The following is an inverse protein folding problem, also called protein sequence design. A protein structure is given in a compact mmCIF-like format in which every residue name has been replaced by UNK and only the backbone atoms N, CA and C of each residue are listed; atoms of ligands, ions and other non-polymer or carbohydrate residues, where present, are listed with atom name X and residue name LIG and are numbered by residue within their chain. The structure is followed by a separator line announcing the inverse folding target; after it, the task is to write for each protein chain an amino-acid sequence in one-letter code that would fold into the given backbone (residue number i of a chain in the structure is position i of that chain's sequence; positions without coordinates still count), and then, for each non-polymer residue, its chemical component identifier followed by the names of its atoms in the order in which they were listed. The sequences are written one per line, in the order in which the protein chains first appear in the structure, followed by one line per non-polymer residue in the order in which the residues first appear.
data_IF_273704639187
#
_entry.id   IF_273704639187
#
_cell.length_a   1.000
_cell.length_b   1.000
_cell.length_c   1.000
_cell.angle_alpha   90.00
_cell.angle_beta   90.00
_cell.angle_gamma   90.00
#
_symmetry.space_group_name_H-M   'P 1'
#
loop_
_entity.id
_entity.type
_entity.pdbx_description
1 polymer ?
#
# COMPACT_ATOMS: atom_id res chain seq x y z
N UNK A 1 -16.03 24.92 -14.13
CA UNK A 1 -16.05 23.66 -13.19
C UNK A 1 -15.64 24.12 -12.09
N UNK A 2 -16.57 24.39 -10.90
CA UNK A 2 -16.01 24.72 -9.45
C UNK A 2 -15.47 23.66 -9.09
N UNK A 3 -14.37 23.52 -8.54
CA UNK A 3 -14.03 22.04 -8.16
C UNK A 3 -13.81 22.55 -6.24
N UNK A 4 -14.76 21.58 -5.47
CA UNK A 4 -14.78 21.61 -3.97
C UNK A 4 -13.74 20.35 -3.69
N UNK A 5 -13.16 20.58 -2.53
CA UNK A 5 -12.76 19.08 -2.18
C UNK A 5 -13.73 18.91 -1.00
N UNK A 6 -13.34 17.33 -0.55
CA UNK A 6 -14.14 16.76 0.33
C UNK A 6 -12.84 15.65 1.29
N UNK A 7 -12.75 15.65 2.37
CA UNK A 7 -12.21 15.01 3.12
C UNK A 7 -12.12 13.74 2.95
N UNK A 8 -11.64 12.74 2.11
CA UNK A 8 -11.63 11.27 2.06
C UNK A 8 -11.28 9.54 3.58
N UNK A 9 -10.81 10.77 4.38
CA UNK A 9 -10.38 9.74 5.57
C UNK A 9 -10.44 10.46 7.10
N UNK A 10 -10.53 10.20 7.53
CA UNK A 10 -11.37 10.08 9.34
C UNK A 10 -9.62 11.06 9.54
N UNK A 11 -10.00 11.62 10.82
CA UNK A 11 -8.72 12.52 11.40
C UNK A 11 -7.69 11.97 12.01
N UNK A 12 -7.94 10.11 11.83
CA UNK A 12 -6.46 9.67 11.84
C UNK A 12 -5.36 9.17 11.19
N UNK A 13 -5.85 9.80 9.85
CA UNK A 13 -4.85 9.91 9.28
C UNK A 13 -3.44 10.69 9.70
N UNK A 14 -4.16 11.78 10.17
CA UNK A 14 -2.57 12.92 10.59
C UNK A 14 -1.60 11.97 11.66
N UNK A 15 -1.91 11.00 12.28
CA UNK A 15 -1.39 10.48 13.19
C UNK A 15 0.03 9.64 12.17
N UNK A 16 -0.74 9.40 11.09
CA UNK A 16 0.49 8.23 10.14
C UNK A 16 0.89 9.83 8.92
N UNK A 17 1.20 10.78 9.33
CA UNK A 17 2.20 11.58 8.22
C UNK A 17 1.50 12.07 7.38
N UNK A 18 -0.02 11.69 6.88
CA UNK A 18 -0.30 12.28 5.19
C UNK A 18 -0.46 10.48 4.70
N UNK A 19 -0.36 10.80 3.52
CA UNK A 19 -0.38 9.45 2.43
C UNK A 19 0.32 10.40 1.47
N UNK A 20 1.41 9.06 0.28
CA UNK A 20 1.61 9.58 -0.61
C UNK A 20 1.88 7.80 -1.34
N UNK A 21 2.06 7.99 -2.37
CA UNK A 21 2.37 7.00 -3.48
C UNK A 21 1.24 5.94 -3.70
N UNK A 22 -0.28 7.01 -3.86
CA UNK A 22 -1.45 6.20 -4.16
C UNK A 22 -1.42 5.35 -5.07
N UNK A 23 -2.06 3.86 -4.59
CA UNK A 23 -2.21 2.99 -5.79
C UNK A 23 -3.40 2.85 -5.31
N UNK A 24 -4.40 1.92 -6.59
CA UNK A 24 -5.91 1.60 -6.50
C UNK A 24 -5.60 0.55 -7.72
N UNK A 25 -6.87 -0.41 -7.73
CA UNK A 25 -6.99 -1.59 -8.49
C UNK A 25 -6.86 -0.74 -9.88
N UNK A 26 -5.70 0.02 -10.48
CA UNK A 26 -5.55 0.44 -11.55
C UNK A 26 -6.62 0.12 -12.89
N UNK A 27 -5.82 -1.09 -12.94
CA UNK A 27 -6.75 -1.72 -14.45
C UNK A 27 -8.32 -2.16 -14.57
N UNK A 28 -9.14 -1.95 -13.61
CA UNK A 28 -10.27 -1.96 -13.87
C UNK A 28 -10.88 -0.64 -13.02
N UNK A 29 -10.58 0.27 -12.16
CA UNK A 29 -10.79 1.47 -11.69
C UNK A 29 -10.26 3.00 -12.28
N UNK A 30 -9.15 2.84 -12.74
CA UNK A 30 -8.60 4.01 -13.29
C UNK A 30 -9.62 5.19 -14.13
N UNK A 31 -9.98 6.35 -13.48
CA UNK A 31 -10.92 6.92 -14.46
C UNK A 31 -12.58 6.57 -13.64
N UNK A 32 -12.73 5.86 -13.01
CA UNK A 32 -14.17 5.25 -12.71
C UNK A 32 -14.16 5.17 -11.51
N UNK A 33 -15.36 5.55 -11.10
CA UNK A 33 -15.51 5.76 -9.29
C UNK A 33 -15.22 4.09 -8.60
N UNK A 34 -14.26 4.88 -7.71
CA UNK A 34 -13.70 3.52 -6.99
C UNK A 34 -14.15 3.93 -5.22
N UNK A 35 -13.39 2.99 -4.42
CA UNK A 35 -13.93 2.60 -2.96
C UNK A 35 -12.59 2.90 -2.11
N UNK A 36 -11.63 1.91 -2.92
CA UNK A 36 -10.53 1.82 -2.27
C UNK A 36 -9.41 2.58 -2.58
N UNK A 37 -8.25 2.48 -1.83
CA UNK A 37 -7.04 2.91 -2.52
C UNK A 37 -6.00 2.74 -1.52
N UNK A 38 -4.41 2.84 -1.86
CA UNK A 38 -3.78 1.82 -1.02
C UNK A 38 -2.83 2.96 -1.32
N UNK A 39 -1.46 3.04 -0.18
CA UNK A 39 -0.72 3.97 -0.08
C UNK A 39 0.39 3.99 0.81
N UNK A 40 1.43 4.89 1.41
CA UNK A 40 2.45 4.61 2.47
C UNK A 40 2.15 6.04 3.11
N UNK A 41 1.92 5.81 4.47
CA UNK A 41 1.73 6.79 5.39
C UNK A 41 3.67 7.33 6.03
N UNK A 42 3.44 9.00 5.71
CA UNK A 42 4.67 9.89 5.31
C UNK A 42 5.01 10.13 6.96
N UNK A 43 5.24 9.48 8.06
CA UNK A 43 5.69 10.49 9.84
C UNK A 43 6.77 11.09 9.71
N UNK A 44 8.06 10.33 8.50
CA UNK A 44 9.28 10.76 8.21
C UNK A 44 9.73 10.95 7.13
N UNK A 45 10.57 11.44 6.66
CA UNK A 45 11.33 11.39 4.91
C UNK A 45 11.11 10.02 4.45
N UNK A 46 10.97 9.07 4.85
CA UNK A 46 10.79 7.62 4.02
C UNK A 46 9.05 7.12 4.52
N UNK A 47 8.45 6.46 3.56
CA UNK A 47 7.51 5.65 3.81
C UNK A 47 7.71 5.01 5.18
N UNK A 48 6.83 4.57 6.60
CA UNK A 48 6.96 3.83 7.94
C UNK A 48 5.90 2.43 7.69
N UNK A 49 4.79 3.16 7.16
CA UNK A 49 3.18 2.18 6.76
C UNK A 49 2.83 1.91 5.90
N UNK A 50 2.22 0.81 5.64
CA UNK A 50 1.43 0.89 4.08
C UNK A 50 -0.10 1.13 5.49
N UNK A 51 -1.30 1.63 4.21
CA UNK A 51 -2.47 2.40 4.15
C UNK A 51 -3.27 1.67 3.17
N UNK A 52 -4.24 1.23 3.62
CA UNK A 52 -5.32 0.80 2.49
C UNK A 52 -6.63 1.90 3.25
N UNK A 53 -7.10 2.72 2.76
CA UNK A 53 -8.57 3.32 2.75
C UNK A 53 -9.92 3.09 1.86
N UNK A 54 -10.85 3.17 2.61
CA UNK A 54 -12.16 3.38 2.53
C UNK A 54 -12.91 4.18 2.16
N UNK A 55 -13.12 4.74 1.34
CA UNK A 55 -13.76 6.22 0.65
C UNK A 55 -14.87 6.04 1.17
N UNK A 56 -15.38 4.92 1.25
CA UNK A 56 -17.41 5.31 1.54
C UNK A 56 -17.39 5.35 3.35
N UNK A 57 -16.71 4.59 3.80
CA UNK A 57 -16.59 4.42 5.15
C UNK A 57 -16.12 5.33 6.18
N UNK A 58 -14.78 6.15 5.21
CA UNK A 58 -13.63 6.89 5.57
C UNK A 58 -12.85 6.49 6.74
N UNK A 59 -12.56 5.35 6.82
CA UNK A 59 -11.96 4.19 7.67
C UNK A 59 -10.65 3.64 6.84
N UNK A 60 -9.55 3.26 7.42
CA UNK A 60 -8.25 3.41 7.21
C UNK A 60 -7.81 1.48 7.62
N UNK A 61 -7.03 0.62 6.93
CA UNK A 61 -6.02 -0.18 7.88
C UNK A 61 -5.11 0.22 7.45
N UNK A 62 -4.21 -0.42 8.53
CA UNK A 62 -2.63 -0.12 8.60
C UNK A 62 -1.62 -1.36 8.57
N UNK A 63 -0.82 -1.54 7.90
CA UNK A 63 0.25 -2.33 8.51
C UNK A 63 1.74 -1.55 9.18
N UNK A 64 1.90 -1.75 9.99
CA UNK A 64 3.12 -1.09 10.50
C UNK A 64 4.04 -2.42 10.98
N UNK A 65 5.44 -1.83 11.35
CA UNK A 65 6.51 -2.60 12.18
C UNK A 65 7.16 -2.33 12.65
N UNK A 66 8.04 -1.79 13.88
CA UNK A 66 9.29 -0.58 13.95
C UNK A 66 10.27 -1.15 13.34
N UNK A 67 11.14 -0.25 12.68
CA UNK A 67 12.41 -0.13 11.88
C UNK A 67 11.99 -0.79 10.70
N UNK A 68 10.92 -0.99 10.07
CA UNK A 68 10.82 -1.72 8.95
C UNK A 68 10.05 -0.50 7.46
N UNK A 69 10.68 -0.36 7.09
CA UNK A 69 10.53 0.56 5.76
C UNK A 69 9.56 0.34 4.23
N UNK A 70 8.34 0.29 4.29
CA UNK A 70 7.67 -0.16 3.03
C UNK A 70 8.19 1.10 1.99
N UNK A 71 8.19 0.01 0.65
CA UNK A 71 8.01 1.08 -0.34
C UNK A 71 6.36 0.97 -1.04
N UNK A 72 5.97 2.02 -2.12
CA UNK A 72 4.77 2.40 -2.91
C UNK A 72 3.93 0.43 -2.72
N UNK A 73 2.84 0.56 -2.05
CA UNK A 73 2.08 -0.35 -2.12
C UNK A 73 1.42 -0.81 -3.57
N UNK A 74 2.00 -1.81 -4.89
CA UNK A 74 1.23 -2.50 -5.51
C UNK A 74 -0.05 -3.24 -5.54
N UNK A 75 -0.98 -2.89 -6.23
CA UNK A 75 -2.18 -3.96 -6.17
C UNK A 75 -2.60 -4.58 -6.80
N UNK A 76 -2.23 -5.69 -6.97
CA UNK A 76 -2.44 -6.91 -7.80
C UNK A 76 -4.05 -8.07 -7.95
N UNK A 77 -4.88 -7.68 -8.72
CA UNK A 77 -6.27 -8.54 -8.27
C UNK A 77 -6.24 -10.67 -8.64
N UNK A 78 -6.82 -10.68 -7.51
CA UNK A 78 -7.13 -12.02 -8.10
C UNK A 78 -7.74 -12.56 -9.28
N UNK A 79 -7.11 -13.33 -10.00
CA UNK A 79 -7.76 -13.93 -11.61
C UNK A 79 -8.89 -13.64 -12.00
N UNK A 80 -9.69 -13.83 -10.72
CA UNK A 80 -11.62 -13.93 -10.45
C UNK A 80 -12.27 -13.00 -9.78
N UNK A 81 -11.16 -11.71 -9.48
CA UNK A 81 -11.77 -10.83 -8.85
C UNK A 81 -12.65 -10.46 -8.71
N UNK A 82 -14.43 -10.66 -8.16
CA UNK A 82 -15.50 -9.87 -8.47
C UNK A 82 -15.61 -8.38 -7.70
N UNK A 83 -14.70 -8.36 -6.55
CA UNK A 83 -15.13 -7.37 -5.31
C UNK A 83 -13.79 -6.56 -6.15
N UNK A 84 -13.79 -4.84 -5.55
CA UNK A 84 -12.30 -4.06 -6.15
C UNK A 84 -10.99 -4.64 -4.97
N UNK A 85 -11.54 -4.81 -4.32
CA UNK A 85 -10.19 -4.75 -3.14
C UNK A 85 -9.93 -6.54 -3.40
N UNK A 86 -10.35 -7.78 -4.01
CA UNK A 86 -10.08 -9.01 -4.04
C UNK A 86 -8.84 -8.67 -4.71
N UNK A 87 -7.65 -9.23 -4.00
CA UNK A 87 -6.39 -9.21 -4.51
C UNK A 87 -5.68 -8.94 -3.28
N UNK A 88 -4.08 -8.82 -3.71
CA UNK A 88 -3.06 -8.65 -2.99
C UNK A 88 -2.21 -7.10 -2.93
N UNK A 89 -1.86 -7.41 -2.06
CA UNK A 89 -0.86 -5.80 -1.84
C UNK A 89 0.92 -6.30 -2.05
N UNK A 90 1.67 -5.68 -2.77
CA UNK A 90 2.98 -6.19 -2.62
C UNK A 90 3.82 -4.84 -2.31
N UNK A 91 4.84 -5.13 -1.35
CA UNK A 91 5.76 -3.84 -1.34
C UNK A 91 6.89 -4.48 -0.67
N UNK A 92 7.87 -3.82 -1.35
CA UNK A 92 9.34 -4.14 -1.02
C UNK A 92 9.84 -3.52 0.85
N UNK A 93 9.76 -4.36 1.65
CA UNK A 93 10.18 -3.47 2.74
C UNK A 93 11.62 -3.55 3.46
N UNK A 94 12.39 -2.94 3.56
CA UNK A 94 13.73 -2.17 3.59
C UNK A 94 13.62 -2.06 5.16
N UNK A 95 14.99 -2.12 6.16
CA UNK A 95 15.22 -2.07 7.71
C UNK A 95 16.90 -1.56 7.38
N UNK A 96 17.09 -0.46 8.44
CA UNK A 96 18.44 0.24 8.45
C UNK A 96 19.17 -1.19 9.53
N UNK A 97 18.20 -2.02 10.02
CA UNK A 97 19.36 -3.16 11.03
C UNK A 97 19.70 -4.36 10.02
N UNK A 98 21.07 -4.18 9.87
CA UNK A 98 21.98 -5.02 9.23
C UNK A 98 21.84 -6.40 9.31
N UNK A 99 21.22 -7.03 10.80
CA UNK A 99 21.14 -8.40 11.06
C UNK A 99 19.81 -8.71 10.83
N UNK A 100 18.94 -7.97 9.62
CA UNK A 100 17.73 -8.39 9.06
C UNK A 100 17.40 -8.01 7.76
N UNK A 101 17.17 -9.13 6.77
CA UNK A 101 17.26 -8.82 5.80
C UNK A 101 16.05 -8.22 4.69
N UNK A 102 16.00 -7.66 3.81
CA UNK A 102 15.38 -6.86 3.34
C UNK A 102 14.45 -8.26 2.46
N UNK A 103 13.14 -7.61 2.22
CA UNK A 103 11.87 -8.96 1.94
C UNK A 103 10.95 -8.40 1.03
N UNK A 104 10.08 -8.80 0.24
CA UNK A 104 9.12 -8.47 -0.67
C UNK A 104 7.96 -8.78 0.59
N UNK A 105 6.79 -8.34 0.80
CA UNK A 105 5.87 -8.41 1.52
C UNK A 105 4.54 -8.55 0.87
N UNK A 106 3.74 -9.71 0.66
CA UNK A 106 2.30 -9.54 0.55
C UNK A 106 0.71 -9.63 1.97
N UNK A 107 0.56 -8.83 1.91
CA UNK A 107 -0.92 -8.58 2.60
C UNK A 107 -2.54 -8.63 1.70
N UNK A 108 -3.00 -9.21 2.12
CA UNK A 108 -4.16 -9.39 1.51
C UNK A 108 -4.78 -8.04 1.37
N UNK A 109 -5.49 -7.47 0.27
CA UNK A 109 -6.18 -7.02 0.01
C UNK A 109 -7.01 -5.96 0.57
N UNK A 110 -7.88 -7.18 1.21
CA UNK A 110 -8.99 -7.04 1.93
C UNK A 110 -8.92 -6.95 3.56
N UNK A 111 -8.45 -7.81 4.06
CA UNK A 111 -8.44 -7.51 5.31
C UNK A 111 -6.96 -6.85 5.94
N UNK A 112 -6.24 -6.74 4.88
CA UNK A 112 -4.75 -5.87 5.41
C UNK A 112 -4.48 -6.48 5.99
N UNK A 113 -3.72 -8.15 6.26
CA UNK A 113 -3.31 -8.81 7.06
C UNK A 113 -2.04 -9.78 5.93
N UNK A 114 -1.05 -9.52 6.93
CA UNK A 114 0.05 -10.23 6.28
C UNK A 114 -0.13 -11.61 5.88
N UNK A 115 -0.13 -11.80 4.42
CA UNK A 115 -0.30 -13.67 4.00
C UNK A 115 1.35 -13.97 3.65
N UNK A 116 2.55 -13.78 3.77
CA UNK A 116 3.15 -13.95 4.11
C UNK A 116 4.82 -12.88 3.25
N UNK A 117 5.50 -13.00 3.10
CA UNK A 117 7.36 -12.64 2.82
C UNK A 117 8.23 -13.51 2.11
N UNK A 118 8.72 -12.77 0.67
CA UNK A 118 9.77 -13.40 0.34
C UNK A 118 11.31 -12.76 0.65
N UNK A 119 11.99 -13.06 1.37
CA UNK A 119 13.04 -12.57 1.74
C UNK A 119 14.46 -12.81 0.49
N UNK A 120 15.40 -11.66 0.53
CA UNK A 120 16.52 -11.65 -0.49
C UNK A 120 18.00 -11.89 0.68
N UNK A 121 18.82 -12.58 0.05
CA UNK A 121 19.56 -12.27 0.87
C UNK A 121 20.36 -11.22 0.55
N UNK A 122 20.18 -10.17 0.32
CA UNK A 122 20.84 -8.58 -0.12
C UNK A 122 20.29 -7.90 0.31
N UNK A 123 20.89 -6.39 0.31
CA UNK A 123 20.77 -5.17 0.53
C UNK A 123 19.63 -4.90 -0.87
N UNK A 124 18.15 -4.05 -0.80
CA UNK A 124 17.90 -3.49 -1.55
C UNK A 124 17.50 -1.78 -1.59
N UNK A 125 18.17 -1.12 -1.97
CA UNK A 125 17.81 0.57 -1.84
C UNK A 125 16.20 0.94 -1.93
N UNK A 126 16.11 1.91 -0.84
CA UNK A 126 14.93 2.28 -1.08
C UNK A 126 14.10 2.45 -2.70
N UNK A 127 12.38 1.98 -2.73
CA UNK A 127 12.14 2.35 -3.63
C UNK A 127 11.22 3.58 -3.75
N UNK A 128 10.61 4.28 -4.65
CA UNK A 128 9.75 5.00 -4.95
C UNK A 128 8.80 4.62 -5.83
N UNK A 129 8.65 4.32 -7.19
CA UNK A 129 7.59 3.25 -7.85
C UNK A 129 7.52 2.27 -8.36
N UNK A 130 6.53 1.32 -8.54
CA UNK A 130 6.85 0.18 -9.59
C UNK A 130 5.63 -0.22 -10.30
N UNK A 131 5.66 -1.85 -10.78
CA UNK A 131 4.73 -2.39 -11.31
C UNK A 131 4.46 -3.85 -11.00
N UNK A 132 3.38 -4.57 -11.29
CA UNK A 132 3.15 -5.57 -11.86
C UNK A 132 2.79 -6.41 -12.79
N UNK A 133 3.85 -6.66 -13.93
CA UNK A 133 3.60 -7.21 -15.19
C UNK A 133 3.18 -9.00 -14.64
N UNK A 134 1.53 -9.53 -14.97
CA UNK A 134 1.32 -10.89 -15.25
C UNK A 134 1.96 -11.47 -16.27
N UNK A 135 2.88 -11.02 -17.20
CA UNK A 135 3.31 -11.90 -18.05
C UNK A 135 4.95 -12.40 -18.01
N UNK A 136 4.93 -13.92 -17.88
CA UNK A 136 5.92 -14.77 -17.89
C UNK A 136 5.80 -15.31 -18.78
#
# INVERSE_FOLDING_TARGET
VFCTHEDLHGEDLHEYGGLEFPQINYHKFNTHPYRYFYGCGFRHLVGDTLIKMDLHGKRMKVWEHPGQYPSEPVFVPSPNATEEDDGVIMSVVITPDEDKSTFLLVLDAKTFEELGRAVVPVNIPYGFHGTFNATA
#
